data_IF_743195760490
#
_entry.id   IF_743195760490
#
_cell.length_a   1.000
_cell.length_b   1.000
_cell.length_c   1.000
_cell.angle_alpha   90.00
_cell.angle_beta   90.00
_cell.angle_gamma   90.00
#
_symmetry.space_group_name_H-M   'P 1'
#
loop_
_entity.id
_entity.type
_entity.pdbx_description
1 polymer ?
#
# COMPACT_ATOMS: atom_id res chain seq x y z
N UNK A 1 -44.99 -20.56 12.69
CA UNK A 1 -43.84 -20.25 11.52
C UNK A 1 -44.03 -18.89 10.94
N UNK A 2 -45.52 -18.20 11.21
CA UNK A 2 -45.84 -17.12 10.35
C UNK A 2 -45.22 -15.81 10.88
N UNK A 3 -44.97 -15.46 12.16
CA UNK A 3 -45.02 -14.81 13.51
C UNK A 3 -43.58 -14.57 13.43
N UNK A 4 -42.37 -14.94 12.81
CA UNK A 4 -40.94 -14.95 13.41
C UNK A 4 -40.16 -14.09 11.98
N UNK A 5 -41.06 -14.31 10.67
CA UNK A 5 -40.33 -13.62 9.69
C UNK A 5 -40.94 -11.91 9.58
N UNK A 6 -41.66 -11.63 10.06
CA UNK A 6 -42.40 -10.19 10.32
C UNK A 6 -40.94 -8.77 11.14
N UNK A 7 -40.20 -9.93 12.08
CA UNK A 7 -39.45 -8.98 13.23
C UNK A 7 -37.82 -8.53 12.29
N UNK A 8 -37.74 -9.95 11.39
CA UNK A 8 -36.20 -9.24 10.67
C UNK A 8 -36.01 -8.31 9.74
N UNK A 9 -37.73 -7.99 8.83
CA UNK A 9 -37.76 -6.63 8.16
C UNK A 9 -38.32 -5.54 8.71
N UNK A 10 -37.94 -4.86 10.11
CA UNK A 10 -37.93 -3.67 10.60
C UNK A 10 -36.29 -3.64 11.11
N UNK A 11 -35.22 -4.31 10.80
CA UNK A 11 -33.94 -4.20 11.56
C UNK A 11 -33.28 -3.13 10.43
N UNK A 12 -33.41 -3.39 9.21
CA UNK A 12 -32.81 -2.69 8.13
C UNK A 12 -33.02 -1.26 7.09
N UNK A 13 -33.73 -0.84 8.13
CA UNK A 13 -34.35 0.18 7.66
C UNK A 13 -33.57 1.85 7.78
N UNK A 14 -32.76 2.12 8.95
CA UNK A 14 -31.79 3.55 8.96
C UNK A 14 -30.37 3.07 8.42
N UNK A 15 -30.30 2.58 7.42
CA UNK A 15 -28.56 2.62 6.44
C UNK A 15 -28.58 3.61 5.38
N UNK A 16 -30.06 3.88 4.63
CA UNK A 16 -29.79 4.78 3.70
C UNK A 16 -30.36 5.94 3.93
N UNK A 17 -31.05 6.28 4.79
CA UNK A 17 -31.28 7.90 5.29
C UNK A 17 -30.10 8.87 5.51
N UNK A 18 -29.16 8.93 5.83
CA UNK A 18 -27.91 9.33 5.87
C UNK A 18 -27.18 10.28 5.13
N UNK A 19 -27.46 9.62 3.52
CA UNK A 19 -26.78 9.96 2.69
C UNK A 19 -27.75 10.75 1.87
N UNK A 20 -28.74 11.56 2.31
CA UNK A 20 -29.42 12.45 1.58
C UNK A 20 -29.86 13.66 2.07
N UNK A 21 -28.67 14.33 2.50
CA UNK A 21 -29.03 15.63 3.39
C UNK A 21 -28.04 16.93 3.12
N UNK A 22 -27.47 16.96 1.83
CA UNK A 22 -26.51 18.02 1.48
C UNK A 22 -26.21 18.49 -0.06
N UNK A 23 -27.60 17.72 -0.83
CA UNK A 23 -27.70 18.12 -2.34
C UNK A 23 -29.02 18.90 -2.59
N UNK A 24 -28.73 19.86 -2.12
CA UNK A 24 -29.80 20.92 -2.58
C UNK A 24 -29.42 22.34 -2.33
N UNK A 25 -28.26 23.42 -2.98
CA UNK A 25 -28.08 24.64 -3.29
C UNK A 25 -27.30 24.50 -4.54
N UNK A 26 -27.74 25.08 -5.49
CA UNK A 26 -26.87 26.23 -6.19
C UNK A 26 -26.52 25.67 -7.76
N UNK A 27 -27.27 25.51 -8.53
CA UNK A 27 -26.71 25.44 -10.03
C UNK A 27 -26.59 27.13 -10.34
N UNK A 28 -25.52 27.01 -10.97
CA UNK A 28 -25.39 28.30 -12.41
C UNK A 28 -23.94 28.51 -11.89
N UNK A 29 -22.88 28.64 -12.84
CA UNK A 29 -22.46 29.65 -13.72
C UNK A 29 -21.50 28.70 -14.69
N UNK A 30 -21.81 29.15 -16.15
CA UNK A 30 -20.88 28.59 -16.94
C UNK A 30 -19.73 29.11 -17.05
N UNK A 31 -18.64 27.86 -16.90
CA UNK A 31 -17.31 27.94 -16.72
C UNK A 31 -16.70 27.43 -18.30
N UNK A 32 -15.44 28.76 -18.59
CA UNK A 32 -15.08 28.73 -19.52
C UNK A 32 -14.49 27.04 -20.13
N UNK A 33 -13.80 27.20 -21.44
CA UNK A 33 -12.92 25.66 -22.17
C UNK A 33 -11.85 25.30 -21.37
N UNK A 34 -12.44 24.01 -20.61
CA UNK A 34 -10.64 23.82 -19.82
C UNK A 34 -10.20 22.99 -20.86
N UNK A 35 -8.94 22.55 -20.40
CA UNK A 35 -8.01 21.91 -21.18
C UNK A 35 -8.52 20.56 -20.21
N UNK A 36 -8.61 19.20 -21.50
CA UNK A 36 -8.85 17.71 -21.35
C UNK A 36 -7.92 17.49 -19.68
N UNK A 37 -9.49 17.15 -19.42
CA UNK A 37 -8.78 16.11 -17.97
C UNK A 37 -7.24 14.87 -18.28
N UNK A 38 -6.45 14.53 -17.60
CA UNK A 38 -5.36 14.00 -17.40
C UNK A 38 -5.69 12.40 -17.47
N UNK A 39 -7.09 12.01 -18.48
CA UNK A 39 -7.23 11.00 -18.17
C UNK A 39 -8.36 10.24 -19.57
N UNK A 40 -7.91 11.51 -20.18
CA UNK A 40 -8.56 11.23 -21.59
C UNK A 40 -7.90 10.93 -22.85
N UNK A 41 -8.32 10.00 -24.22
CA UNK A 41 -7.88 9.64 -24.89
C UNK A 41 -7.61 10.68 -26.13
N UNK A 42 -6.13 10.66 -26.67
CA UNK A 42 -6.19 11.51 -27.81
C UNK A 42 -7.18 11.47 -28.76
N UNK A 43 -8.44 11.04 -28.85
CA UNK A 43 -9.32 11.05 -29.59
C UNK A 43 -10.67 10.29 -29.12
N UNK A 44 -11.61 10.29 -30.07
CA UNK A 44 -12.52 9.84 -29.60
C UNK A 44 -13.78 8.54 -29.61
N UNK A 45 -12.03 7.56 -29.36
CA UNK A 45 -12.19 6.09 -29.58
C UNK A 45 -11.21 5.45 -28.64
N UNK A 46 -11.67 3.90 -28.47
CA UNK A 46 -10.16 2.95 -28.05
C UNK A 46 -10.20 1.54 -29.31
N UNK A 47 -9.25 1.26 -28.91
CA UNK A 47 -9.46 0.00 -29.55
C UNK A 47 -10.01 -1.22 -28.58
N UNK A 48 -10.81 -2.19 -28.60
CA UNK A 48 -11.37 -3.35 -28.05
C UNK A 48 -10.94 -4.82 -28.85
N UNK A 49 -10.06 -5.58 -28.26
CA UNK A 49 -9.26 -6.85 -28.63
C UNK A 49 -10.39 -7.63 -27.96
N UNK A 50 -11.63 -8.36 -28.61
CA UNK A 50 -12.27 -8.79 -27.77
C UNK A 50 -12.63 -10.77 -27.95
N UNK A 51 -13.71 -11.20 -27.83
CA UNK A 51 -14.08 -12.37 -27.93
C UNK A 51 -14.20 -12.55 -29.96
N UNK A 52 -14.71 -11.59 -30.33
CA UNK A 52 -15.23 -11.14 -31.48
C UNK A 52 -14.43 -10.65 -32.62
N UNK A 53 -13.19 -10.17 -31.72
CA UNK A 53 -11.75 -10.28 -32.87
C UNK A 53 -11.72 -8.56 -32.60
N UNK A 54 -10.78 -8.01 -33.33
CA UNK A 54 -10.31 -6.82 -32.79
C UNK A 54 -11.22 -5.43 -33.50
N UNK A 55 -12.35 -4.36 -32.61
CA UNK A 55 -12.63 -3.34 -33.19
C UNK A 55 -12.37 -2.26 -33.08
N UNK A 56 -13.43 -1.36 -32.94
CA UNK A 56 -12.87 0.10 -32.41
C UNK A 56 -14.34 0.72 -31.78
N UNK A 57 -14.38 0.66 -30.65
CA UNK A 57 -15.36 1.44 -29.73
C UNK A 57 -15.19 3.04 -29.58
N UNK A 58 -16.29 3.85 -30.00
CA UNK A 58 -16.35 5.52 -29.73
C UNK A 58 -17.08 5.42 -28.65
N UNK A 59 -16.27 6.75 -28.25
CA UNK A 59 -16.43 7.14 -26.86
C UNK A 59 -17.52 8.49 -26.62
N UNK A 60 -18.20 8.67 -25.95
CA UNK A 60 -19.16 9.52 -25.69
C UNK A 60 -18.34 11.02 -24.86
N UNK A 61 -18.45 12.08 -25.46
CA UNK A 61 -17.16 12.64 -24.64
C UNK A 61 -18.39 13.32 -23.23
N UNK A 62 -17.08 13.31 -22.09
CA UNK A 62 -17.62 13.54 -20.86
C UNK A 62 -16.80 14.22 -20.30
N UNK A 63 -16.80 14.54 -18.56
CA UNK A 63 -16.17 15.31 -17.87
C UNK A 63 -14.81 14.37 -17.20
N UNK A 64 -14.72 13.16 -17.23
CA UNK A 64 -14.40 11.86 -16.52
C UNK A 64 -13.71 11.21 -17.41
N UNK A 65 -13.22 11.82 -18.91
CA UNK A 65 -12.38 11.45 -20.16
C UNK A 65 -13.13 10.93 -21.00
N UNK A 66 -14.25 10.31 -20.90
CA UNK A 66 -15.07 9.19 -21.95
C UNK A 66 -16.06 8.26 -21.58
N UNK A 67 -17.41 8.29 -22.29
CA UNK A 67 -18.42 6.89 -21.75
C UNK A 67 -18.46 6.44 -23.10
N UNK A 68 -18.57 4.67 -22.66
CA UNK A 68 -18.54 3.73 -23.56
C UNK A 68 -19.62 3.33 -23.05
N UNK A 69 -20.51 2.77 -24.09
CA UNK A 69 -21.75 1.47 -24.42
C UNK A 69 -21.44 0.00 -23.17
N UNK A 70 -22.41 -0.04 -22.47
CA UNK A 70 -21.94 -0.99 -21.14
C UNK A 70 -22.32 -2.91 -22.28
N UNK A 71 -23.21 -2.47 -22.72
CA UNK A 71 -23.68 -3.12 -23.58
C UNK A 71 -22.88 -4.08 -24.59
N UNK A 72 -22.31 -3.46 -25.13
CA UNK A 72 -21.41 -3.49 -26.09
C UNK A 72 -19.63 -3.77 -25.78
N UNK A 73 -19.39 -3.29 -24.81
CA UNK A 73 -18.09 -3.65 -24.09
C UNK A 73 -18.49 -5.09 -23.27
N UNK A 74 -19.64 -5.60 -23.01
CA UNK A 74 -19.42 -6.61 -21.93
C UNK A 74 -19.30 -7.57 -23.17
N UNK A 75 -20.41 -7.49 -23.98
CA UNK A 75 -20.19 -8.42 -25.22
C UNK A 75 -19.01 -8.71 -26.04
N UNK A 76 -18.37 -7.61 -26.45
CA UNK A 76 -16.94 -7.51 -26.82
C UNK A 76 -16.15 -8.30 -25.70
N UNK A 77 -16.25 -8.10 -24.82
CA UNK A 77 -15.06 -8.98 -23.66
C UNK A 77 -15.28 -10.19 -23.16
N UNK A 78 -16.58 -10.75 -24.14
CA UNK A 78 -17.34 -12.24 -23.12
C UNK A 78 -17.99 -12.51 -22.17
N UNK A 79 -18.24 -11.37 -21.88
CA UNK A 79 -19.05 -11.17 -20.47
C UNK A 79 -20.57 -11.22 -20.57
N UNK A 80 -20.99 -11.27 -19.40
CA UNK A 80 -23.21 -11.41 -19.40
C UNK A 80 -23.18 -9.87 -18.26
N UNK A 81 -24.64 -9.11 -18.38
CA UNK A 81 -24.89 -8.57 -18.04
C UNK A 81 -26.25 -8.85 -17.90
N UNK A 82 -26.83 -8.73 -16.31
CA UNK A 82 -28.17 -9.00 -16.04
C UNK A 82 -29.07 -7.71 -15.82
N UNK A 83 -30.25 -7.34 -15.90
CA UNK A 83 -30.82 -6.56 -14.75
C UNK A 83 -31.48 -6.97 -13.64
N UNK A 84 -31.07 -6.57 -12.77
CA UNK A 84 -31.43 -6.69 -11.15
C UNK A 84 -32.53 -5.00 -10.90
N UNK A 85 -32.82 -4.43 -11.53
CA UNK A 85 -33.97 -3.49 -11.24
C UNK A 85 -33.80 -3.07 -12.56
N UNK A 86 -35.04 -1.57 -12.82
CA UNK A 86 -34.91 -0.89 -13.85
C UNK A 86 -33.82 0.30 -13.83
N UNK A 87 -33.07 0.27 -12.99
CA UNK A 87 -32.14 1.43 -12.60
C UNK A 87 -30.77 0.74 -12.42
N UNK A 88 -30.67 -1.01 -12.17
CA UNK A 88 -29.61 -1.55 -11.90
C UNK A 88 -29.44 -2.38 -12.69
N UNK A 89 -28.08 -2.91 -12.74
CA UNK A 89 -27.26 -3.48 -13.92
C UNK A 89 -26.62 -4.51 -12.90
N UNK A 90 -26.07 -5.67 -12.95
CA UNK A 90 -25.16 -6.74 -12.94
C UNK A 90 -24.77 -6.84 -14.02
N UNK A 91 -22.74 -7.12 -14.26
CA UNK A 91 -21.95 -7.15 -15.41
C UNK A 91 -21.11 -7.97 -14.67
N UNK A 92 -20.93 -9.36 -15.33
CA UNK A 92 -20.18 -10.57 -14.83
C UNK A 92 -19.17 -10.52 -15.92
N UNK A 93 -17.90 -10.78 -15.14
CA UNK A 93 -16.78 -11.42 -16.29
C UNK A 93 -15.81 -12.47 -15.65
N UNK A 94 -16.04 -14.00 -16.65
CA UNK A 94 -15.10 -14.97 -15.77
C UNK A 94 -15.36 -14.95 -13.84
N UNK A 95 -16.29 -14.96 -13.67
CA UNK A 95 -16.72 -15.52 -12.19
C UNK A 95 -17.09 -14.50 -11.12
N UNK A 96 -16.61 -13.23 -11.60
CA UNK A 96 -16.50 -11.77 -11.11
C UNK A 96 -17.85 -11.33 -11.11
N UNK A 97 -18.43 -10.27 -10.27
CA UNK A 97 -19.55 -9.17 -11.17
C UNK A 97 -19.48 -8.17 -10.04
N UNK A 98 -19.92 -6.98 -10.67
CA UNK A 98 -20.13 -5.21 -10.64
C UNK A 98 -21.57 -5.28 -10.34
N UNK A 99 -22.53 -4.19 -9.57
CA UNK A 99 -23.06 -3.77 -9.78
C UNK A 99 -23.03 -2.29 -10.07
N UNK A 100 -24.15 -1.81 -11.22
CA UNK A 100 -24.50 -0.46 -11.62
C UNK A 100 -25.30 0.13 -11.48
N UNK A 101 -25.38 1.62 -11.33
CA UNK A 101 -26.55 2.21 -10.74
C UNK A 101 -26.89 3.17 -11.37
N UNK A 102 -28.14 3.96 -12.16
CA UNK A 102 -28.04 4.78 -12.78
C UNK A 102 -28.61 6.22 -11.88
N UNK A 103 -27.57 6.99 -12.49
CA UNK A 103 -27.09 8.37 -11.44
C UNK A 103 -26.37 8.21 -10.55
N UNK A 104 -25.62 7.08 -9.99
CA UNK A 104 -25.03 6.96 -8.99
C UNK A 104 -23.64 6.60 -9.83
N UNK A 105 -22.22 7.58 -8.96
CA UNK A 105 -20.89 7.74 -9.28
C UNK A 105 -20.29 6.29 -8.56
N UNK A 106 -21.24 5.66 -8.13
CA UNK A 106 -20.23 4.25 -7.48
C UNK A 106 -20.67 3.09 -8.60
N UNK A 107 -19.50 1.76 -8.71
CA UNK A 107 -19.84 0.84 -9.06
C UNK A 107 -20.36 0.19 -7.86
N UNK A 108 -21.00 -0.74 -7.19
CA UNK A 108 -20.70 -2.35 -6.30
C UNK A 108 -20.12 -3.49 -6.19
N UNK A 109 -19.31 -3.59 -5.63
CA UNK A 109 -18.43 -5.02 -5.93
C UNK A 109 -18.69 -5.66 -4.58
N UNK A 110 -19.31 -6.76 -4.52
CA UNK A 110 -18.87 -7.39 -3.59
C UNK A 110 -19.62 -7.00 -2.03
N UNK A 111 -20.24 -6.13 -2.09
CA UNK A 111 -20.83 -5.55 -0.97
C UNK A 111 -19.96 -4.18 -0.55
N UNK A 112 -18.83 -3.61 -1.62
CA UNK A 112 -18.31 -2.13 -1.62
C UNK A 112 -18.93 -1.28 -2.46
N UNK A 113 -18.14 -0.21 -2.68
CA UNK A 113 -19.13 1.48 -3.72
C UNK A 113 -17.03 1.61 -3.72
N UNK A 114 -17.04 1.22 -5.00
CA UNK A 114 -16.12 1.79 -5.93
C UNK A 114 -16.27 2.95 -6.66
N UNK A 115 -15.78 4.02 -6.31
CA UNK A 115 -16.05 5.11 -6.86
C UNK A 115 -15.93 5.47 -8.38
N UNK A 116 -17.03 6.21 -8.92
CA UNK A 116 -16.62 6.01 -10.52
C UNK A 116 -16.11 7.94 -10.72
N UNK A 117 -15.49 8.47 -11.46
CA UNK A 117 -15.40 9.74 -12.45
C UNK A 117 -16.17 10.39 -12.37
N UNK A 118 -17.51 9.81 -13.21
CA UNK A 118 -18.74 10.22 -13.15
C UNK A 118 -19.90 9.31 -12.55
N UNK A 119 -21.20 9.77 -12.57
CA UNK A 119 -22.30 8.92 -12.45
C UNK A 119 -22.21 7.67 -13.55
N UNK A 120 -23.20 6.83 -13.54
CA UNK A 120 -23.62 5.59 -14.75
C UNK A 120 -24.90 6.89 -15.33
N UNK A 121 -24.97 6.91 -16.76
CA UNK A 121 -26.01 7.67 -17.22
C UNK A 121 -26.75 6.39 -18.33
N UNK A 122 -27.93 6.92 -18.18
CA UNK A 122 -28.76 6.33 -18.82
C UNK A 122 -29.57 7.20 -20.24
N UNK A 123 -29.87 6.86 -21.06
CA UNK A 123 -29.95 7.55 -22.56
C UNK A 123 -30.73 6.54 -23.59
N UNK A 124 -32.17 7.24 -23.50
CA UNK A 124 -32.89 6.10 -24.74
C UNK A 124 -33.04 4.80 -24.71
N UNK A 125 -33.34 4.06 -23.01
CA UNK A 125 -32.56 2.84 -22.70
C UNK A 125 -31.06 2.04 -22.98
N UNK A 126 -30.09 3.33 -23.54
CA UNK A 126 -28.90 2.40 -23.63
C UNK A 126 -28.06 3.36 -21.97
N UNK A 127 -27.35 1.76 -21.64
CA UNK A 127 -26.60 2.05 -20.30
C UNK A 127 -24.98 2.69 -20.74
N UNK A 128 -24.65 3.81 -20.72
CA UNK A 128 -23.48 4.48 -20.64
C UNK A 128 -22.49 4.48 -19.10
N UNK A 129 -21.63 4.46 -19.05
CA UNK A 129 -20.42 4.18 -18.05
C UNK A 129 -19.06 4.82 -18.53
N UNK A 130 -18.72 5.47 -17.34
CA UNK A 130 -17.06 6.07 -17.59
C UNK A 130 -16.29 4.63 -18.11
N UNK A 131 -15.41 5.31 -19.09
CA UNK A 131 -14.29 4.30 -19.69
C UNK A 131 -13.49 3.66 -18.16
N UNK A 132 -13.48 4.68 -17.37
CA UNK A 132 -12.77 3.96 -16.03
C UNK A 132 -13.51 2.32 -16.19
N UNK A 133 -15.02 2.46 -15.97
CA UNK A 133 -15.56 0.70 -15.49
C UNK A 133 -14.50 -0.24 -16.58
N UNK A 134 -14.12 0.27 -17.57
CA UNK A 134 -12.92 -0.49 -18.52
C UNK A 134 -11.73 -0.46 -18.22
N UNK A 135 -11.19 0.47 -17.81
CA UNK A 135 -9.76 0.96 -18.38
C UNK A 135 -9.41 0.24 -16.77
N UNK A 136 -9.90 0.85 -15.92
CA UNK A 136 -9.55 0.58 -14.42
C UNK A 136 -10.66 -0.51 -13.68
N UNK A 137 -11.70 -0.63 -13.89
CA UNK A 137 -12.49 -1.55 -12.85
C UNK A 137 -12.79 -3.33 -13.12
N UNK A 138 -13.10 -3.45 -14.56
CA UNK A 138 -13.17 -4.33 -14.69
C UNK A 138 -11.99 -5.31 -15.24
N UNK A 139 -10.41 -4.80 -15.61
CA UNK A 139 -9.47 -4.89 -15.56
C UNK A 139 -9.42 -5.59 -14.34
N UNK A 140 -9.65 -5.21 -13.26
CA UNK A 140 -8.93 -5.70 -11.76
C UNK A 140 -9.99 -6.75 -11.35
N UNK A 141 -11.30 -7.22 -11.38
CA UNK A 141 -11.80 -8.23 -11.91
C UNK A 141 -12.42 -9.46 -12.30
N UNK A 142 -12.15 -9.01 -14.09
CA UNK A 142 -12.40 -9.93 -14.89
C UNK A 142 -10.95 -10.65 -15.11
N UNK A 143 -11.34 -11.97 -15.07
CA UNK A 143 -10.35 -13.08 -15.35
C UNK A 143 -9.67 -13.08 -17.10
N UNK A 144 -8.94 -12.24 -17.52
CA UNK A 144 -8.70 -12.07 -19.09
C UNK A 144 -8.87 -10.87 -19.60
N UNK A 145 -9.09 -10.20 -18.71
CA UNK A 145 -9.04 -8.62 -19.56
C UNK A 145 -7.72 -7.70 -19.26
N UNK A 146 -7.28 -6.86 -20.56
CA UNK A 146 -6.34 -6.07 -20.04
C UNK A 146 -6.27 -4.70 -20.65
N UNK A 147 -6.18 -3.47 -20.03
CA UNK A 147 -5.87 -2.08 -20.32
C UNK A 147 -4.50 -2.11 -20.72
N UNK A 148 -4.50 -1.39 -21.75
CA UNK A 148 -3.15 -0.81 -22.58
C UNK A 148 -3.04 0.60 -22.72
N UNK A 149 -2.81 1.60 -21.52
CA UNK A 149 -2.51 2.98 -22.09
C UNK A 149 -1.94 3.40 -22.84
N UNK A 150 -0.94 2.88 -23.34
CA UNK A 150 -0.03 3.24 -24.57
C UNK A 150 -1.14 3.20 -25.87
N UNK A 151 -1.64 2.06 -26.19
CA UNK A 151 -2.38 2.34 -27.29
C UNK A 151 -3.73 2.31 -27.22
N UNK A 152 -4.49 2.83 -25.91
CA UNK A 152 -5.48 3.13 -26.01
C UNK A 152 -6.57 1.55 -26.13
N UNK A 153 -6.19 0.72 -25.69
CA UNK A 153 -6.67 -0.96 -25.53
C UNK A 153 -7.40 -1.52 -24.79
N UNK A 154 -8.78 -2.00 -24.50
CA UNK A 154 -8.99 -3.38 -24.22
C UNK A 154 -8.47 -4.30 -24.60
N UNK A 155 -8.10 -5.38 -24.11
CA UNK A 155 -7.95 -6.65 -24.93
C UNK A 155 -7.99 -7.60 -23.73
N UNK A 156 -8.26 -9.18 -24.21
CA UNK A 156 -8.37 -10.19 -23.84
C UNK A 156 -6.93 -11.11 -23.49
N UNK A 157 -6.45 -11.51 -22.83
CA UNK A 157 -5.36 -12.05 -22.14
C UNK A 157 -5.14 -13.86 -22.75
N UNK A 158 -4.32 -13.78 -23.95
CA UNK A 158 -3.87 -15.01 -24.09
C UNK A 158 -2.82 -15.92 -23.56
N UNK A 159 -2.67 -16.69 -22.64
CA UNK A 159 -1.56 -17.44 -21.87
C UNK A 159 -1.15 -17.95 -23.28
N UNK A 160 0.21 -17.58 -23.31
CA UNK A 160 1.58 -18.56 -23.89
C UNK A 160 1.80 -19.76 -22.90
N UNK A 161 0.94 -20.73 -23.66
CA UNK A 161 1.85 -21.99 -22.85
C UNK A 161 3.04 -22.35 -23.20
N UNK A 162 3.91 -22.83 -22.10
CA UNK A 162 5.37 -23.85 -21.81
C UNK A 162 5.13 -24.31 -20.61
N UNK A 163 4.71 -26.04 -21.40
CA UNK A 163 4.89 -26.72 -20.47
C UNK A 163 6.22 -27.38 -20.46
N UNK A 164 7.18 -27.62 -19.28
CA UNK A 164 8.23 -28.26 -18.96
C UNK A 164 7.61 -29.03 -17.43
N UNK A 165 7.84 -30.24 -17.72
CA UNK A 165 7.59 -31.00 -16.28
C UNK A 165 8.85 -31.23 -15.83
N UNK A 166 8.62 -30.92 -14.56
CA UNK A 166 9.66 -31.13 -13.34
C UNK A 166 9.32 -32.79 -13.19
N UNK A 167 10.69 -33.57 -12.73
CA UNK A 167 10.20 -34.72 -12.08
C UNK A 167 10.17 -34.85 -10.29
N UNK A 168 9.69 -35.88 -10.51
CA UNK A 168 8.94 -36.15 -8.75
C UNK A 168 10.29 -36.96 -8.07
N UNK A 169 10.56 -36.39 -6.89
CA UNK A 169 11.45 -37.24 -5.97
C UNK A 169 10.61 -38.02 -4.44
N UNK A 170 10.86 -39.05 -4.31
CA UNK A 170 10.07 -39.28 -2.96
C UNK A 170 10.88 -39.17 -1.73
N UNK A 171 9.81 -38.87 -0.94
CA UNK A 171 10.21 -38.78 0.42
C UNK A 171 10.46 -39.89 1.10
N UNK A 172 11.53 -39.70 2.12
CA UNK A 172 12.16 -40.33 3.50
C UNK A 172 11.95 -40.17 4.55
N UNK A 173 11.43 -40.57 5.24
CA UNK A 173 11.38 -40.12 6.68
C UNK A 173 12.27 -40.84 7.71
N UNK A 174 12.91 -40.29 8.83
CA UNK A 174 13.38 -40.87 9.66
C UNK A 174 12.85 -40.52 11.23
N UNK A 175 13.41 -41.52 11.87
CA UNK A 175 12.08 -41.66 13.19
C UNK A 175 12.46 -40.97 14.28
N UNK A 176 11.99 -40.80 15.33
CA UNK A 176 12.02 -39.90 16.90
C UNK A 176 13.00 -40.56 17.40
N UNK A 177 13.35 -40.09 18.17
CA UNK A 177 13.96 -40.91 20.02
C UNK A 177 13.65 -40.13 21.12
N UNK A 178 13.36 -41.00 22.22
CA UNK A 178 13.07 -41.07 23.22
C UNK A 178 13.26 -40.20 24.35
N UNK A 179 12.41 -39.90 25.33
CA UNK A 179 12.46 -38.77 26.89
C UNK A 179 13.09 -39.83 27.57
N UNK A 180 13.64 -39.04 28.42
CA UNK A 180 13.49 -39.66 29.97
C UNK A 180 13.30 -38.07 30.94
N UNK A 181 12.75 -38.78 31.60
CA UNK A 181 11.95 -38.09 32.98
C UNK A 181 12.58 -37.77 34.17
N UNK A 182 12.30 -36.58 35.46
CA UNK A 182 12.21 -36.29 36.55
C UNK A 182 13.71 -34.94 36.81
N UNK A 183 13.13 -34.13 37.47
CA UNK A 183 12.38 -34.30 39.17
C UNK A 183 12.09 -32.77 38.92
N UNK A 184 11.35 -32.36 40.20
CA UNK A 184 10.85 -30.91 40.73
C UNK A 184 12.23 -30.35 41.22
N UNK A 185 11.93 -28.81 41.38
CA UNK A 185 12.33 -28.10 43.15
C UNK A 185 12.05 -26.83 42.45
N UNK A 186 11.43 -26.24 43.58
CA UNK A 186 11.45 -24.78 44.16
C UNK A 186 11.37 -23.33 43.56
N UNK A 187 10.22 -22.47 43.39
CA UNK A 187 10.07 -21.06 43.27
C UNK A 187 11.32 -20.70 45.05
N UNK A 188 11.54 -19.37 44.72
CA UNK A 188 10.68 -18.48 45.32
C UNK A 188 10.39 -17.04 44.46
N UNK A 189 9.59 -16.38 44.94
CA UNK A 189 9.13 -14.85 44.15
C UNK A 189 10.32 -14.20 43.97
N UNK A 190 10.07 -12.43 43.31
CA UNK A 190 10.56 -11.26 43.73
C UNK A 190 9.72 -10.60 43.94
N UNK A 191 10.01 -9.87 45.24
CA UNK A 191 9.72 -8.60 45.73
C UNK A 191 9.48 -7.54 45.04
N UNK A 192 7.90 -6.85 44.88
CA UNK A 192 8.21 -5.30 44.85
C UNK A 192 8.29 -4.59 44.93
N UNK A 193 9.46 -3.55 44.81
CA UNK A 193 9.95 -2.40 45.27
C UNK A 193 9.28 -1.35 44.42
N UNK A 194 8.33 -0.17 44.77
CA UNK A 194 8.17 0.88 44.63
C UNK A 194 8.88 2.16 45.05
N UNK A 195 9.30 2.79 44.14
CA UNK A 195 10.14 4.51 44.53
C UNK A 195 8.55 5.38 44.88
N UNK A 196 8.81 6.27 45.61
CA UNK A 196 7.79 6.90 45.78
C UNK A 196 7.58 8.16 44.88
N UNK A 197 6.51 8.70 45.05
CA UNK A 197 5.96 9.78 44.08
C UNK A 197 6.32 11.77 44.70
N UNK A 198 5.99 12.74 44.32
CA UNK A 198 5.57 14.03 43.82
C UNK A 198 6.53 14.86 44.96
N UNK A 199 6.06 16.13 44.68
CA UNK A 199 5.29 17.18 44.10
C UNK A 199 5.71 18.16 42.87
N UNK A 200 4.83 19.29 42.84
CA UNK A 200 5.38 20.15 41.39
C UNK A 200 5.41 21.57 41.77
N UNK A 201 5.96 21.92 40.99
CA UNK A 201 6.03 23.72 41.05
C UNK A 201 5.91 24.80 39.84
N UNK A 202 5.02 24.84 39.28
CA UNK A 202 3.94 26.53 38.36
C UNK A 202 4.74 26.86 37.85
N UNK A 203 4.26 27.80 36.95
CA UNK A 203 4.79 28.16 35.59
C UNK A 203 5.05 29.69 34.73
N UNK A 204 5.35 29.43 33.29
CA UNK A 204 5.17 31.23 32.93
C UNK A 204 6.41 31.56 32.49
N UNK A 205 6.50 31.61 31.08
CA UNK A 205 6.89 32.79 30.41
C UNK A 205 7.47 32.43 29.32
N UNK A 206 6.12 33.32 27.89
CA UNK A 206 6.71 33.35 26.65
C UNK A 206 7.28 34.67 26.46
N UNK A 207 8.32 33.92 25.73
CA UNK A 207 8.96 35.35 24.92
C UNK A 207 7.73 35.75 23.64
N UNK A 208 7.95 37.07 23.76
CA UNK A 208 7.02 37.19 22.33
C UNK A 208 8.02 37.23 21.01
N UNK A 209 6.69 37.18 19.24
CA UNK A 209 7.27 37.48 18.44
C UNK A 209 8.33 38.87 17.72
N UNK A 210 9.01 38.95 17.29
CA UNK A 210 9.63 40.02 16.53
C UNK A 210 8.69 40.73 15.49
N UNK A 211 8.58 42.05 15.41
CA UNK A 211 7.87 42.29 14.20
C UNK A 211 8.43 42.15 12.57
N UNK A 212 7.10 41.97 11.43
CA UNK A 212 7.27 42.01 9.91
C UNK A 212 8.00 43.00 9.40
N UNK A 213 9.49 42.80 8.55
CA UNK A 213 10.09 43.49 7.82
C UNK A 213 9.32 43.49 6.16
N UNK A 214 9.30 44.54 5.83
CA UNK A 214 8.56 44.22 4.53
C UNK A 214 9.30 44.11 3.30
N UNK A 215 8.58 43.65 2.44
CA UNK A 215 9.24 42.63 1.41
C UNK A 215 9.70 43.96 0.20
N UNK A 216 11.28 43.60 0.08
CA UNK A 216 11.88 44.62 -0.90
C UNK A 216 11.67 43.42 -2.31
N UNK A 217 11.42 44.21 -3.47
CA UNK A 217 11.65 43.89 -4.68
C UNK A 217 12.40 42.71 -5.12
N UNK A 218 11.88 41.54 -5.61
CA UNK A 218 13.36 40.33 -6.01
C UNK A 218 12.98 40.94 -7.41
N UNK A 219 14.54 40.75 -7.80
CA UNK A 219 14.79 40.73 -9.18
C UNK A 219 14.27 39.51 -9.83
N UNK A 220 13.98 39.57 -11.24
CA UNK A 220 13.77 38.53 -11.85
C UNK A 220 14.18 37.02 -11.81
N UNK A 221 14.11 35.78 -10.86
CA UNK A 221 14.90 34.70 -11.21
C UNK A 221 14.97 34.76 -12.38
N UNK A 222 16.37 33.79 -13.01
CA UNK A 222 16.94 33.49 -14.33
C UNK A 222 16.14 31.98 -13.93
N UNK A 223 15.44 31.21 -14.94
CA UNK A 223 14.71 29.78 -15.16
C UNK A 223 16.01 28.88 -14.39
N UNK A 224 15.41 28.41 -13.31
CA UNK A 224 16.31 27.21 -12.40
C UNK A 224 16.27 25.94 -13.35
N UNK A 225 17.38 25.84 -13.88
CA UNK A 225 17.35 24.55 -14.40
C UNK A 225 17.58 23.32 -13.35
N UNK A 226 16.68 22.36 -14.21
CA UNK A 226 16.56 21.35 -12.85
C UNK A 226 17.51 20.68 -12.63
N UNK A 227 17.81 20.05 -11.67
CA UNK A 227 19.22 19.27 -11.55
C UNK A 227 19.32 18.14 -12.48
N UNK A 228 20.65 17.83 -12.80
CA UNK A 228 21.01 17.00 -13.56
C UNK A 228 20.12 15.35 -13.19
N UNK A 229 19.90 14.47 -13.76
CA UNK A 229 19.83 12.90 -13.25
C UNK A 229 21.24 12.30 -12.82
N UNK A 230 21.14 11.20 -11.83
CA UNK A 230 22.30 10.98 -11.21
C UNK A 230 23.01 9.85 -12.43
N UNK A 231 24.21 9.92 -12.06
CA UNK A 231 25.12 8.92 -13.10
C UNK A 231 24.26 7.49 -13.01
N UNK A 232 23.99 7.44 -14.37
CA UNK A 232 23.38 5.95 -14.31
C UNK A 232 21.89 5.57 -14.81
N UNK A 233 21.11 6.90 -14.30
CA UNK A 233 19.99 7.20 -14.55
C UNK A 233 19.46 8.20 -15.47
N UNK A 234 18.21 7.77 -15.97
CA UNK A 234 17.74 8.86 -16.82
C UNK A 234 17.16 9.87 -16.36
N UNK A 235 16.69 10.00 -15.69
CA UNK A 235 15.92 10.97 -14.49
C UNK A 235 16.31 10.80 -13.03
N UNK A 236 15.92 11.95 -12.30
CA UNK A 236 15.85 11.89 -10.84
C UNK A 236 14.22 11.01 -10.27
N UNK A 237 14.62 10.24 -9.74
CA UNK A 237 13.54 9.56 -9.06
C UNK A 237 13.11 10.11 -7.58
N UNK A 238 11.61 9.98 -6.73
CA UNK A 238 11.24 10.54 -5.83
C UNK A 238 11.67 8.72 -4.57
N UNK A 239 11.74 8.81 -3.82
CA UNK A 239 11.71 7.68 -3.00
C UNK A 239 10.84 7.90 -1.77
N UNK A 240 9.76 7.63 -1.17
CA UNK A 240 9.27 7.79 0.15
C UNK A 240 9.87 6.87 0.88
N UNK A 241 10.03 7.18 2.37
CA UNK A 241 10.55 6.38 3.14
C UNK A 241 9.61 6.53 4.46
N UNK A 242 9.09 5.66 4.83
CA UNK A 242 8.08 5.71 6.22
C UNK A 242 9.14 5.43 6.89
N UNK A 243 8.76 6.01 8.42
CA UNK A 243 9.89 5.24 9.50
C UNK A 243 8.89 4.75 9.98
N UNK A 244 8.42 3.13 10.50
CA UNK A 244 7.40 2.65 11.20
C UNK A 244 7.42 3.06 13.03
N UNK A 245 6.09 3.31 13.25
CA UNK A 245 5.47 3.77 14.38
C UNK A 245 5.45 5.25 14.62
N UNK A 246 6.00 5.49 15.53
CA UNK A 246 6.03 6.66 16.28
C UNK A 246 4.79 7.40 17.47
N UNK A 247 6.05 8.75 18.32
CA UNK A 247 5.26 9.53 19.23
C UNK A 247 4.43 8.39 20.26
N UNK A 248 3.22 8.23 20.65
CA UNK A 248 2.55 6.94 21.22
C UNK A 248 2.53 5.58 20.81
N UNK A 249 3.27 5.71 19.94
CA UNK A 249 3.07 4.03 19.50
C UNK A 249 4.66 4.02 19.75
N UNK A 250 5.16 3.14 20.30
CA UNK A 250 6.95 3.09 20.45
C UNK A 250 6.85 1.64 19.03
N UNK A 251 6.07 1.11 18.68
CA UNK A 251 5.90 -0.31 18.21
C UNK A 251 6.73 -1.42 19.16
N UNK A 252 7.39 -2.11 18.88
CA UNK A 252 8.04 -3.39 19.73
C UNK A 252 8.68 -2.81 20.62
N UNK A 253 8.60 -3.28 22.16
CA UNK A 253 9.65 -2.78 22.93
C UNK A 253 10.95 -2.43 23.14
N UNK A 254 11.51 -3.36 21.91
CA UNK A 254 13.35 -3.73 21.88
C UNK A 254 13.86 -4.66 22.77
N UNK A 255 15.00 -4.08 23.09
CA UNK A 255 15.89 -4.39 24.17
C UNK A 255 16.05 -2.96 24.83
N UNK A 256 17.32 -2.79 26.03
CA UNK A 256 17.84 -2.01 26.69
C UNK A 256 19.58 -2.13 26.43
N UNK A 257 19.73 -1.42 25.46
CA UNK A 257 21.20 -0.87 25.23
C UNK A 257 21.96 0.18 25.80
N UNK A 258 23.34 -0.72 26.89
CA UNK A 258 23.51 0.37 27.21
C UNK A 258 23.16 1.48 28.05
N UNK A 259 22.05 0.77 29.06
CA UNK A 259 21.08 1.51 29.96
C UNK A 259 19.80 2.57 29.31
N UNK A 260 19.62 2.27 28.33
CA UNK A 260 18.43 3.00 27.05
C UNK A 260 17.62 2.08 26.71
N UNK A 261 16.39 2.18 26.64
CA UNK A 261 15.76 1.59 26.05
C UNK A 261 15.60 1.50 24.72
N UNK A 262 15.83 0.80 23.56
CA UNK A 262 15.88 0.81 22.06
C UNK A 262 14.52 0.00 21.85
N UNK A 263 13.90 0.99 21.16
CA UNK A 263 12.48 0.50 20.62
C UNK A 263 12.27 0.88 19.16
N UNK A 264 10.90 0.23 18.60
CA UNK A 264 11.46 0.40 17.22
C UNK A 264 11.02 1.79 16.17
N UNK A 265 10.20 2.35 16.91
CA UNK A 265 9.96 3.89 16.09
C UNK A 265 11.25 4.56 16.46
N UNK A 266 12.15 4.37 17.31
CA UNK A 266 13.53 5.05 17.50
C UNK A 266 14.49 4.63 16.35
N UNK A 267 14.90 3.37 16.40
CA UNK A 267 15.40 2.37 15.11
C UNK A 267 15.12 2.89 13.99
N UNK A 268 13.60 3.10 13.86
CA UNK A 268 13.23 2.97 12.13
C UNK A 268 13.12 4.74 11.84
N UNK A 269 13.27 5.74 12.60
CA UNK A 269 13.19 6.79 12.46
C UNK A 269 15.00 7.51 12.48
N UNK A 270 15.88 6.85 12.98
CA UNK A 270 17.89 6.57 12.77
C UNK A 270 18.13 5.87 11.53
N UNK A 271 17.19 5.12 11.19
CA UNK A 271 17.66 3.95 9.81
C UNK A 271 16.86 5.38 8.92
N UNK A 272 15.64 5.72 9.12
CA UNK A 272 15.67 6.54 7.73
C UNK A 272 15.88 7.90 7.52
N UNK A 273 15.87 8.44 8.11
CA UNK A 273 17.18 10.00 7.94
C UNK A 273 18.38 9.81 8.09
N UNK A 274 19.44 8.34 7.94
CA UNK A 274 20.25 7.86 7.75
C UNK A 274 20.15 7.58 6.06
N UNK A 275 19.44 6.87 5.69
CA UNK A 275 18.53 6.38 4.49
C UNK A 275 18.64 7.46 3.69
N UNK A 276 17.82 8.16 3.99
CA UNK A 276 17.18 9.73 2.82
C UNK A 276 18.32 10.64 2.79
N UNK A 277 19.21 10.25 3.84
CA UNK A 277 21.22 11.23 3.67
C UNK A 277 22.07 10.79 2.73
N UNK A 278 21.77 9.44 2.30
CA UNK A 278 22.69 8.33 1.69
C UNK A 278 22.28 8.52 0.15
N UNK A 279 20.52 8.33 0.41
CA UNK A 279 19.77 8.26 -1.16
C UNK A 279 19.95 9.38 -1.69
N UNK A 280 19.91 10.75 -1.07
CA UNK A 280 20.00 11.88 -1.47
C UNK A 280 21.49 12.26 -2.14
N UNK A 281 22.46 11.64 -1.26
CA UNK A 281 23.86 12.24 -1.53
C UNK A 281 23.78 11.44 -3.16
N UNK A 282 23.18 10.59 -3.06
CA UNK A 282 23.26 9.95 -4.91
C UNK A 282 22.61 10.34 -5.83
N UNK A 283 21.95 11.56 -5.67
CA UNK A 283 21.06 12.50 -6.24
C UNK A 283 19.37 11.39 -6.55
N UNK A 284 18.93 11.08 -5.73
CA UNK A 284 17.41 11.02 -5.50
C UNK A 284 16.49 12.03 -4.64
N UNK A 285 15.44 11.79 -4.89
CA UNK A 285 14.52 13.00 -4.12
C UNK A 285 14.05 12.08 -2.96
N UNK A 286 13.91 12.56 -2.03
CA UNK A 286 13.29 11.87 -0.68
C UNK A 286 12.49 12.34 -0.13
N UNK A 287 11.31 11.73 0.71
CA UNK A 287 10.35 12.22 1.25
C UNK A 287 9.83 11.44 2.56
N UNK A 288 10.64 11.79 3.74
CA UNK A 288 9.94 11.10 5.02
C UNK A 288 8.49 11.49 5.03
N UNK A 289 7.56 10.18 5.67
CA UNK A 289 6.33 10.10 6.03
C UNK A 289 6.34 10.58 7.06
N UNK A 290 7.53 10.90 7.99
CA UNK A 290 8.02 11.45 9.82
C UNK A 290 9.20 11.56 9.70
N UNK A 291 9.94 13.21 10.20
CA UNK A 291 11.06 13.48 10.00
C UNK A 291 11.41 13.52 11.43
N UNK A 292 10.52 13.53 12.45
CA UNK A 292 10.73 13.26 13.87
C UNK A 292 9.65 12.02 14.88
N UNK A 293 9.45 12.34 16.02
CA UNK A 293 9.00 11.36 16.92
C UNK A 293 7.47 11.67 17.22
N UNK A 294 7.14 11.35 16.47
CA UNK A 294 5.54 11.41 15.86
C UNK A 294 4.77 10.63 15.66
N UNK A 295 3.57 10.58 16.10
CA UNK A 295 2.69 9.21 14.84
C UNK A 295 2.12 9.84 13.66
N UNK A 296 2.68 9.11 12.77
CA UNK A 296 1.49 8.73 11.27
C UNK A 296 0.76 7.99 11.57
N UNK A 297 -0.73 8.45 11.08
CA UNK A 297 -1.70 7.32 10.77
C UNK A 297 -1.41 6.06 9.58
N UNK A 298 -1.57 4.89 9.82
CA UNK A 298 -1.20 3.97 8.51
C UNK A 298 -1.92 4.09 7.73
N UNK A 299 -3.13 4.88 7.31
CA UNK A 299 -4.22 5.26 6.62
C UNK A 299 -3.59 6.73 5.95
N UNK A 300 -2.63 7.46 6.33
CA UNK A 300 -1.86 8.64 5.71
C UNK A 300 -0.61 8.38 5.28
N UNK A 301 0.24 7.19 5.64
CA UNK A 301 1.74 7.18 5.48
C UNK A 301 1.57 7.23 3.57
N UNK A 302 1.24 6.31 3.05
CA UNK A 302 0.43 5.87 1.42
C UNK A 302 0.12 7.16 1.05
N UNK A 303 -0.51 7.79 1.35
CA UNK A 303 -0.95 8.96 0.75
C UNK A 303 -0.21 10.47 0.89
N UNK A 304 0.82 10.38 1.77
CA UNK A 304 1.64 11.55 2.06
C UNK A 304 3.04 10.89 0.50
N UNK A 305 3.03 9.82 0.57
CA UNK A 305 3.96 9.42 -1.27
C UNK A 305 3.00 9.99 -1.96
N UNK A 306 1.93 9.39 -2.01
CA UNK A 306 0.78 9.55 -3.45
C UNK A 306 1.20 11.63 -3.69
N UNK A 307 0.66 11.63 -2.72
CA UNK A 307 0.66 13.86 -2.67
C UNK A 307 2.23 14.03 -3.21
N UNK A 308 3.50 13.59 -3.07
CA UNK A 308 4.44 14.02 -3.38
C UNK A 308 4.83 12.91 -4.86
N UNK A 309 3.90 12.22 -5.57
CA UNK A 309 4.30 10.98 -6.98
C UNK A 309 5.66 10.60 -6.52
N UNK A 310 5.45 9.98 -5.17
CA UNK A 310 7.02 9.00 -5.33
C UNK A 310 6.98 8.39 -6.17
N UNK A 311 8.10 7.52 -6.63
CA UNK A 311 8.34 6.05 -7.42
C UNK A 311 8.34 4.82 -6.93
N UNK A 312 8.44 4.89 -5.83
CA UNK A 312 9.06 3.98 -4.78
C UNK A 312 8.66 4.33 -3.35
N UNK A 313 8.30 3.11 -2.96
CA UNK A 313 7.68 3.39 -0.95
C UNK A 313 8.36 2.37 -0.61
N UNK A 314 9.13 2.85 0.94
CA UNK A 314 10.30 2.07 1.29
C UNK A 314 9.59 2.07 2.76
N UNK A 315 8.97 0.90 3.58
CA UNK A 315 8.71 1.32 4.98
C UNK A 315 9.24 0.41 5.81
N UNK A 316 9.65 1.46 7.05
CA UNK A 316 11.42 0.84 7.56
C UNK A 316 10.27 -0.09 9.07
N UNK A 317 10.78 -0.92 9.20
CA UNK A 317 10.10 -1.71 10.79
C UNK A 317 11.42 -2.46 11.17
N UNK A 318 11.13 -2.71 12.49
CA UNK A 318 12.01 -4.20 13.33
C UNK A 318 11.18 -5.19 13.58
N UNK A 319 10.94 -6.78 13.66
CA UNK A 319 10.70 -7.55 14.17
C UNK A 319 10.50 -7.55 15.41
N UNK A 320 9.43 -8.17 15.39
CA UNK A 320 9.38 -9.09 17.46
C UNK A 320 9.19 -10.30 17.55
N UNK A 321 9.73 -11.39 18.06
CA UNK A 321 9.58 -12.83 17.97
C UNK A 321 8.24 -13.27 18.79
N UNK A 322 7.46 -14.09 18.21
CA UNK A 322 6.03 -14.00 18.99
C UNK A 322 6.62 -14.71 20.40
N UNK A 323 5.84 -13.98 21.43
CA UNK A 323 6.05 -14.46 22.55
C UNK A 323 6.06 -16.04 23.26
N UNK A 324 5.10 -16.98 22.57
CA UNK A 324 4.58 -18.20 22.45
C UNK A 324 5.96 -19.02 22.12
N UNK A 325 6.67 -18.48 21.65
CA UNK A 325 8.04 -19.08 20.83
C UNK A 325 8.45 -19.95 21.99
N UNK A 326 9.10 -20.92 22.43
CA UNK A 326 9.93 -21.46 23.15
C UNK A 326 11.46 -21.02 23.35
N UNK A 327 11.69 -20.01 22.26
CA UNK A 327 13.62 -20.24 22.13
C UNK A 327 13.21 -18.34 20.95
N UNK A 328 11.26 -17.63 21.42
CA UNK A 328 11.72 -16.68 20.94
C UNK A 328 12.79 -15.17 20.86
N UNK A 329 13.37 -15.32 22.20
CA UNK A 329 14.19 -14.18 22.16
C UNK A 329 15.70 -14.40 21.51
N UNK A 330 15.91 -15.76 20.96
CA UNK A 330 16.77 -16.52 19.85
C UNK A 330 16.27 -16.09 18.17
N UNK A 331 15.34 -15.51 18.05
CA UNK A 331 15.13 -15.57 16.36
C UNK A 331 15.57 -14.19 15.78
N UNK A 332 15.94 -14.37 15.01
CA UNK A 332 16.56 -12.71 15.18
C UNK A 332 16.60 -13.10 12.82
N UNK A 333 17.29 -11.99 12.27
CA UNK A 333 17.26 -12.04 10.69
C UNK A 333 16.82 -10.70 10.19
N UNK A 334 16.49 -10.63 9.12
CA UNK A 334 15.85 -9.39 7.68
C UNK A 334 14.74 -10.43 7.33
N UNK A 335 13.90 -10.05 6.58
CA UNK A 335 12.96 -10.37 5.87
C UNK A 335 12.22 -9.05 5.36
N UNK A 336 11.71 -9.09 3.88
CA UNK A 336 11.13 -8.51 3.39
C UNK A 336 9.92 -8.82 2.51
N UNK A 337 9.05 -7.69 2.95
CA UNK A 337 7.58 -7.76 2.55
C UNK A 337 6.87 -6.97 1.24
N UNK A 338 6.18 -7.41 0.69
CA UNK A 338 5.29 -6.54 -0.47
C UNK A 338 4.33 -7.13 -0.40
N UNK A 339 3.40 -6.15 -0.65
CA UNK A 339 1.95 -6.61 -0.49
C UNK A 339 1.20 -7.79 -0.99
N UNK A 340 0.14 -8.64 -0.31
CA UNK A 340 0.24 -9.66 -1.40
C UNK A 340 -0.63 -10.81 -0.32
N UNK A 341 -1.16 -11.37 -0.72
CA UNK A 341 -2.26 -12.82 0.33
C UNK A 341 -1.24 -13.34 0.89
N UNK A 342 -0.95 -13.23 2.62
CA UNK A 342 -0.01 -13.77 3.31
C UNK A 342 -0.58 -15.14 2.93
N UNK A 343 0.90 -16.14 3.01
CA UNK A 343 1.15 -17.95 2.84
C UNK A 343 1.35 -18.35 4.09
N UNK A 344 1.63 -17.64 5.35
CA UNK A 344 2.31 -18.67 6.37
C UNK A 344 1.00 -17.58 7.49
N UNK A 345 1.36 -18.37 8.98
CA UNK A 345 0.66 -17.91 9.86
C UNK A 345 1.77 -16.84 10.20
N UNK A 346 3.07 -16.89 10.15
CA UNK A 346 3.80 -15.88 10.49
C UNK A 346 3.78 -14.66 10.12
N UNK A 347 3.29 -14.70 8.56
CA UNK A 347 3.24 -13.71 7.87
C UNK A 347 1.82 -13.35 8.27
N UNK A 348 1.06 -13.79 8.65
CA UNK A 348 -0.01 -13.03 8.71
C UNK A 348 0.08 -12.32 10.01
N UNK A 349 1.11 -13.07 11.14
CA UNK A 349 1.16 -12.37 12.40
C UNK A 349 1.51 -11.20 12.41
N UNK A 350 2.97 -10.99 11.49
CA UNK A 350 3.74 -9.56 11.36
C UNK A 350 2.91 -8.79 10.78
N UNK A 351 1.81 -8.85 10.04
CA UNK A 351 1.12 -8.02 9.38
C UNK A 351 0.27 -7.50 10.26
N UNK A 352 -0.60 -8.55 11.10
CA UNK A 352 -1.41 -8.42 12.15
C UNK A 352 -0.87 -7.48 13.01
N UNK A 353 0.24 -7.36 13.88
CA UNK A 353 1.41 -6.58 14.79
C UNK A 353 1.64 -5.46 14.27
N UNK A 354 1.83 -5.36 13.01
CA UNK A 354 2.07 -4.06 11.98
C UNK A 354 0.84 -3.44 12.20
N UNK A 355 -0.26 -3.45 11.77
CA UNK A 355 -1.39 -3.41 11.88
C UNK A 355 -2.34 -2.82 13.02
N UNK A 356 -1.62 -3.42 14.15
CA UNK A 356 -2.91 -3.05 15.33
C UNK A 356 -2.16 -1.59 15.78
N UNK A 357 -1.66 -0.79 14.92
CA UNK A 357 -1.01 1.13 15.28
C UNK A 357 -2.25 1.55 15.48
N UNK A 358 -3.01 0.96 14.36
CA UNK A 358 -4.88 1.40 14.63
C UNK A 358 -5.01 1.36 15.62
N UNK A 359 -5.22 0.94 16.53
CA UNK A 359 -5.67 1.12 18.02
C UNK A 359 -5.60 2.35 19.15
N UNK A 360 -3.89 2.98 18.73
CA UNK A 360 -3.83 4.24 18.50
C UNK A 360 -3.90 5.41 17.90
N UNK A 361 -4.80 5.48 17.06
CA UNK A 361 -5.57 6.22 15.76
C UNK A 361 -7.43 6.22 15.60
N UNK A 362 -7.69 5.31 16.73
CA UNK A 362 -8.91 5.29 17.09
C UNK A 362 -9.42 6.06 18.68
N UNK A 363 -8.20 6.08 19.00
CA UNK A 363 -8.18 6.96 20.32
C UNK A 363 -8.31 8.60 19.86
N UNK A 364 -7.74 9.07 18.91
CA UNK A 364 -7.97 10.36 18.40
C UNK A 364 -9.09 10.15 16.80
N UNK A 365 -10.05 9.31 16.37
CA UNK A 365 -10.86 9.32 15.78
C UNK A 365 -11.82 8.30 15.41
N UNK A 366 -12.90 8.04 16.35
CA UNK A 366 -13.40 6.87 16.48
C UNK A 366 -14.55 6.22 15.38
N UNK A 367 -13.64 6.01 14.15
CA UNK A 367 -14.55 5.66 12.98
C UNK A 367 -14.03 3.89 12.42
N UNK A 368 -12.79 3.52 12.64
CA UNK A 368 -12.12 2.30 12.01
C UNK A 368 -12.44 0.95 12.48
N UNK A 369 -13.64 0.42 11.53
CA UNK A 369 -14.22 -1.26 11.50
C UNK A 369 -12.80 -1.63 11.00
N UNK A 370 -13.06 -3.04 10.67
CA UNK A 370 -12.18 -4.57 10.40
C UNK A 370 -11.78 -3.96 8.90
N UNK A 371 -10.17 -3.61 9.11
CA UNK A 371 -9.91 -3.26 7.87
C UNK A 371 -8.70 -4.50 6.83
N UNK A 372 -8.59 -5.43 7.62
CA UNK A 372 -7.42 -6.31 7.07
C UNK A 372 -7.84 -7.49 5.70
N UNK A 373 -9.18 -7.51 5.93
CA UNK A 373 -9.48 -9.13 4.94
C UNK A 373 -9.83 -7.97 3.92
N UNK A 374 -10.10 -6.79 3.65
CA UNK A 374 -10.49 -6.17 2.38
C UNK A 374 -9.15 -5.58 1.71
N UNK A 375 -7.97 -5.20 2.50
CA UNK A 375 -6.76 -4.88 1.34
C UNK A 375 -6.15 -5.87 0.32
N UNK A 376 -6.15 -7.07 0.70
CA UNK A 376 -5.48 -8.20 0.08
C UNK A 376 -5.95 -8.29 -1.40
N UNK A 377 -7.34 -8.22 -1.74
CA UNK A 377 -8.08 -8.40 -2.59
C UNK A 377 -8.43 -7.19 -3.95
N UNK A 378 -7.41 -5.87 -3.28
CA UNK A 378 -7.46 -4.31 -3.73
C UNK A 378 -5.84 -4.31 -4.29
N UNK A 379 -4.96 -4.62 -3.97
CA UNK A 379 -3.75 -4.58 -4.41
C UNK A 379 -3.32 -4.39 -5.53
N UNK A 380 -3.36 -3.25 -6.17
CA UNK A 380 -3.12 -2.54 -6.99
C UNK A 380 -2.12 -4.06 -7.88
N UNK A 381 -2.69 -3.46 -9.32
CA UNK A 381 -1.63 -4.16 -10.67
C UNK A 381 -0.75 -5.00 -10.91
N UNK A 382 -0.65 -6.03 -11.52
CA UNK A 382 0.28 -7.31 -11.96
C UNK A 382 1.50 -6.81 -12.01
N UNK A 383 1.57 -5.55 -12.34
CA UNK A 383 2.67 -4.84 -12.23
C UNK A 383 3.56 -4.20 -11.17
N UNK A 384 2.87 -3.55 -10.49
CA UNK A 384 3.28 -2.69 -9.16
C UNK A 384 3.81 -4.15 -8.19
N UNK A 385 2.70 -5.38 -7.94
CA UNK A 385 3.10 -6.28 -7.64
C UNK A 385 4.80 -7.06 -7.78
N UNK A 386 5.04 -7.28 -9.10
CA UNK A 386 6.10 -7.64 -9.73
C UNK A 386 7.13 -7.37 -9.55
N UNK A 387 7.19 -5.53 -9.80
CA UNK A 387 7.82 -4.37 -9.06
C UNK A 387 8.24 -4.41 -7.89
N UNK A 388 7.42 -4.64 -6.62
CA UNK A 388 7.50 -4.53 -5.46
C UNK A 388 8.30 -6.00 -4.99
N UNK A 389 7.50 -6.88 -5.73
CA UNK A 389 8.47 -8.75 -5.49
C UNK A 389 9.90 -8.02 -6.12
N UNK A 390 10.12 -7.46 -7.36
CA UNK A 390 11.65 -7.53 -7.62
C UNK A 390 12.52 -6.73 -7.05
N UNK A 391 11.65 -5.44 -6.78
CA UNK A 391 12.49 -4.32 -5.45
C UNK A 391 12.95 -5.25 -4.13
N UNK A 392 12.16 -5.89 -3.85
CA UNK A 392 11.69 -6.81 -2.15
C UNK A 392 12.72 -7.48 -1.96
N UNK A 393 13.16 -8.08 -3.07
CA UNK A 393 14.33 -9.22 -3.94
C UNK A 393 15.57 -8.67 -3.53
N UNK A 394 16.12 -7.68 -4.48
CA UNK A 394 17.04 -6.72 -4.62
C UNK A 394 17.17 -6.11 -3.10
N UNK A 395 16.73 -5.19 -2.18
CA UNK A 395 16.98 -4.90 -0.48
C UNK A 395 17.35 -6.20 0.10
N UNK A 396 16.24 -7.48 0.12
CA UNK A 396 16.70 -8.57 0.99
C UNK A 396 18.00 -9.19 0.60
N UNK A 397 18.33 -9.32 -0.66
CA UNK A 397 19.76 -9.85 -0.74
C UNK A 397 20.81 -8.82 -0.39
N UNK A 398 20.78 -7.57 -0.81
CA UNK A 398 21.45 -6.31 -0.15
C UNK A 398 21.95 -6.25 0.82
N UNK A 399 20.62 -6.65 2.08
CA UNK A 399 20.43 -6.49 3.66
C UNK A 399 21.11 -7.87 4.27
N UNK A 400 20.78 -9.26 3.54
CA UNK A 400 21.12 -10.33 3.91
C UNK A 400 22.71 -10.69 3.84
N UNK A 401 23.33 -9.56 2.84
CA UNK A 401 24.81 -9.63 2.54
C UNK A 401 25.80 -8.94 4.11
N UNK A 402 24.85 -8.11 4.96
CA UNK A 402 26.25 -7.60 5.84
C UNK A 402 25.02 -7.95 6.93
N UNK A 403 24.21 -8.30 7.10
CA UNK A 403 23.01 -8.35 8.32
C UNK A 403 24.01 -9.67 9.16
N UNK A 404 24.19 -9.68 10.58
CA UNK A 404 25.24 -10.98 11.23
C UNK A 404 23.96 -11.77 11.37
N UNK A 405 22.36 -11.95 11.16
CA UNK A 405 21.73 -12.84 11.36
C UNK A 405 21.01 -13.26 9.88
N UNK A 406 20.57 -14.60 9.69
CA UNK A 406 20.19 -15.01 8.67
C UNK A 406 19.31 -14.07 7.73
N UNK A 407 19.05 -14.27 6.67
CA UNK A 407 18.16 -14.07 5.94
C UNK A 407 17.03 -14.91 5.87
N UNK A 408 15.59 -14.43 6.21
CA UNK A 408 14.50 -15.00 6.28
C UNK A 408 13.74 -15.09 4.95
N UNK A 409 14.03 -14.33 3.91
CA UNK A 409 13.79 -14.21 2.54
C UNK A 409 12.85 -12.89 2.20
N UNK A 410 12.21 -12.75 1.05
CA UNK A 410 10.78 -12.24 0.95
C UNK A 410 9.41 -12.48 1.20
N UNK A 411 8.88 -12.12 1.41
CA UNK A 411 7.53 -12.58 2.14
C UNK A 411 6.12 -11.78 1.44
N UNK A 412 5.08 -12.15 1.62
CA UNK A 412 3.75 -11.29 1.37
C UNK A 412 2.79 -11.10 2.47
N UNK A 413 2.40 -10.07 2.44
CA UNK A 413 1.12 -9.97 3.88
C UNK A 413 -0.06 -8.70 3.09
N UNK A 414 -0.99 -8.68 4.04
CA UNK A 414 -1.37 -7.72 4.10
C UNK A 414 -1.29 -6.59 5.23
N UNK A 415 -0.18 -5.60 4.69
CA UNK A 415 0.21 -4.34 5.32
C UNK A 415 -0.76 -3.47 4.88
N UNK A 416 -1.07 -2.57 5.75
CA UNK A 416 -2.31 -1.39 5.74
C UNK A 416 -1.59 0.01 5.07
N UNK A 417 -0.43 -0.23 5.69
CA UNK A 417 0.49 0.94 5.42
C UNK A 417 0.74 0.92 3.94
N UNK A 418 1.20 -0.26 3.31
CA UNK A 418 1.07 -0.58 1.74
C UNK A 418 0.07 -0.62 1.04
N UNK A 419 -1.22 -0.73 1.40
CA UNK A 419 -2.61 -0.66 1.09
C UNK A 419 -2.53 0.62 0.17
N UNK A 420 -2.36 1.79 0.17
CA UNK A 420 -2.81 3.21 -0.10
C UNK A 420 -1.66 3.85 -0.36
N UNK A 421 -0.61 3.08 -0.99
CA UNK A 421 0.90 3.84 -1.58
C UNK A 421 0.71 3.03 -3.39
N UNK A 422 0.31 4.19 -4.26
CA UNK A 422 0.12 3.85 -5.78
C UNK A 422 1.70 3.69 -6.53
N UNK A 423 2.06 3.18 -6.21
CA UNK A 423 3.30 2.79 -6.79
C UNK A 423 4.06 1.68 -6.03
N UNK A 424 5.44 1.18 -6.66
CA UNK A 424 6.21 -0.37 -5.59
C UNK A 424 6.60 -0.16 -4.85
N UNK A 425 5.52 -0.66 -3.67
CA UNK A 425 5.85 -0.59 -1.89
C UNK A 425 6.60 -2.14 -1.59
N UNK A 426 7.38 -1.89 -0.42
CA UNK A 426 8.20 -2.47 0.24
C UNK A 426 8.00 -2.64 2.09
N UNK A 427 8.11 -3.61 2.92
CA UNK A 427 8.03 -2.98 4.10
C UNK A 427 9.20 -4.26 4.52
N UNK A 428 10.11 -3.66 5.45
CA UNK A 428 11.96 -3.86 5.60
C UNK A 428 11.49 -4.34 6.85
N UNK A 429 11.60 -5.20 7.28
CA UNK A 429 11.88 -5.74 8.90
C UNK A 429 13.67 -6.00 8.50
N UNK A 430 14.05 -4.90 9.30
CA UNK A 430 15.73 -4.67 9.25
C UNK A 430 16.66 -5.87 9.91
N UNK A 431 15.64 -6.35 11.25
CA UNK A 431 15.58 -7.36 11.95
C UNK A 431 15.08 -7.18 13.26
N UNK A 432 15.15 -8.25 14.36
CA UNK A 432 14.41 -8.52 15.62
C UNK A 432 14.98 -7.59 16.36
N UNK A 433 13.94 -6.58 16.89
CA UNK A 433 14.22 -5.91 17.85
C UNK A 433 13.89 -6.53 19.50
N UNK A 434 13.70 -7.55 19.24
CA UNK A 434 13.35 -8.37 20.84
C UNK A 434 14.96 -9.37 21.06
N UNK A 435 15.74 -9.17 19.37
CA UNK A 435 16.87 -10.11 20.10
C UNK A 435 17.97 -8.48 20.02
N UNK A 436 18.68 -9.51 21.08
CA UNK A 436 19.77 -8.84 21.35
C UNK A 436 20.90 -8.38 20.51
N UNK A 437 21.46 -9.04 19.29
CA UNK A 437 22.29 -9.36 18.70
C UNK A 437 22.16 -8.17 17.60
N UNK A 438 20.72 -8.30 17.00
CA UNK A 438 19.84 -7.58 15.56
C UNK A 438 20.24 -6.17 16.39
N UNK A 439 19.13 -6.33 17.40
CA UNK A 439 18.97 -4.80 18.12
C UNK A 439 20.38 -3.65 18.31
N UNK A 440 21.55 -4.67 18.91
CA UNK A 440 22.90 -4.07 18.86
C UNK A 440 23.86 -3.67 17.55
N UNK A 441 23.40 -4.55 16.26
CA UNK A 441 23.91 -4.27 15.07
C UNK A 441 22.99 -2.83 14.71
N UNK A 442 21.45 -2.99 14.62
CA UNK A 442 20.72 -2.33 13.96
C UNK A 442 21.11 -0.68 15.31
N UNK A 443 21.34 -0.42 16.63
CA UNK A 443 21.65 0.48 17.34
C UNK A 443 22.97 1.50 16.78
N UNK A 444 24.13 0.32 16.15
CA UNK A 444 25.45 0.68 16.05
C UNK A 444 25.12 1.76 15.14
N UNK A 445 25.98 2.90 14.82
CA UNK A 445 26.71 3.20 13.66
C UNK A 445 27.16 2.72 11.94
N UNK A 446 27.73 1.78 12.61
CA UNK A 446 28.39 0.60 10.96
C UNK A 446 27.20 0.06 10.91
N UNK A 447 26.43 -0.68 11.24
CA UNK A 447 25.16 -1.53 11.22
C UNK A 447 23.96 -0.19 10.44
N UNK A 448 23.77 0.76 10.90
CA UNK A 448 23.31 1.98 10.32
C UNK A 448 23.50 2.45 9.34
N UNK A 449 24.58 2.35 9.45
CA UNK A 449 25.70 2.53 8.21
C UNK A 449 25.44 1.42 6.67
N UNK A 450 25.56 0.36 7.05
CA UNK A 450 25.12 -1.03 6.59
C UNK A 450 23.78 -0.88 5.61
N UNK A 451 22.94 -1.04 6.91
CA UNK A 451 21.65 -0.64 6.26
C UNK A 451 21.53 0.26 5.62
N UNK A 452 21.81 1.31 5.55
CA UNK A 452 21.26 2.59 4.66
C UNK A 452 22.07 2.36 2.63
N UNK A 453 23.55 1.95 2.97
CA UNK A 453 24.01 1.55 2.31
C UNK A 453 23.15 0.43 1.33
N UNK A 454 23.18 -0.88 2.29
CA UNK A 454 22.84 -1.85 1.43
C UNK A 454 21.11 -1.70 0.94
N UNK A 455 20.64 -1.03 1.25
CA UNK A 455 19.00 -0.24 0.88
C UNK A 455 19.22 0.67 -0.34
N UNK A 456 20.08 1.37 -0.26
CA UNK A 456 20.44 2.07 -1.10
C UNK A 456 21.10 1.29 -2.75
N UNK A 457 21.65 1.09 -2.30
CA UNK A 457 22.59 0.04 -3.48
C UNK A 457 21.49 -0.67 -3.76
N UNK A 458 20.88 -1.02 -3.47
CA UNK A 458 19.55 -2.30 -3.89
C UNK A 458 18.24 -1.45 -5.21
N UNK A 459 18.11 0.01 -4.23
CA UNK A 459 17.02 0.94 -4.81
C UNK A 459 17.51 1.20 -6.43
N UNK A 460 18.70 1.56 -6.12
CA UNK A 460 19.73 2.14 -7.42
C UNK A 460 19.67 0.53 -8.48
N UNK A 461 19.64 0.04 -8.50
CA UNK A 461 19.91 -1.33 -8.77
C UNK A 461 18.40 -1.56 -9.50
N UNK A 462 17.39 -1.78 -8.65
CA UNK A 462 16.00 -1.84 -8.96
C UNK A 462 15.76 -0.45 -10.39
N UNK A 463 16.54 0.87 -9.81
CA UNK A 463 15.65 1.85 -10.40
C UNK A 463 16.45 1.53 -12.02
N UNK A 464 17.65 1.36 -12.25
CA UNK A 464 18.71 1.03 -13.60
C UNK A 464 17.67 -0.05 -14.25
N UNK A 465 16.94 -1.15 -13.44
CA UNK A 465 16.85 -2.43 -13.99
C UNK A 465 15.57 -1.89 -14.43
N UNK A 466 14.60 -1.33 -13.76
CA UNK A 466 12.76 -0.59 -14.08
C UNK A 466 13.47 -0.05 -15.52
N UNK A 467 14.58 1.15 -15.63
CA UNK A 467 14.96 1.85 -16.67
C UNK A 467 15.39 1.05 -18.10
N UNK A 468 15.87 -0.16 -18.11
CA UNK A 468 16.08 -1.34 -19.06
C UNK A 468 15.34 -1.90 -19.69
N UNK A 469 14.51 -2.17 -18.64
CA UNK A 469 13.12 -2.51 -19.13
C UNK A 469 12.32 -2.26 -19.86
N UNK A 470 11.51 -0.79 -19.05
CA UNK A 470 10.52 0.24 -19.83
C UNK A 470 11.06 0.98 -21.05
N UNK A 471 12.72 0.73 -21.29
CA UNK A 471 13.99 1.33 -22.65
C UNK A 471 13.36 0.15 -23.59
N UNK A 472 12.97 -0.96 -23.28
CA UNK A 472 13.20 -2.00 -24.09
C UNK A 472 11.97 -2.17 -24.33
N UNK A 473 11.00 -2.02 -23.86
CA UNK A 473 9.17 -2.09 -24.01
C UNK A 473 9.03 -1.10 -24.78
N UNK A 474 9.32 0.46 -24.58
CA UNK A 474 8.87 1.74 -25.53
C UNK A 474 9.70 1.08 -27.36
N UNK A 475 10.31 0.57 -27.65
CA UNK A 475 10.90 0.10 -29.13
C UNK A 475 9.92 -1.25 -29.65
#
# INVERSE_FOLDING_TARGET
MARQVSALRRALAPVFAAALLVASVGASHAAPPHAAPPHAPPGDAIRVRGVAGDTVVQLLPSEGGGRVRLDVMVRLLGGTMDSLAADRWRVSFSGSAIELQDGVPFAAYNGFALPLHEAVLVSSGVVFVPLQVFSEIVPRFGVGIVWDRSRWEVRLFQAVARREAAPAVPATTPAAPTTPARTASNTPEPRVVVPPSAPPANPATTPATPPASTPGAAAPATPRRDPAAPPGLSRRYTVAVDAGHGGVDPGNNGVVLNGRRVNEARLTLEMAKRLESELRSRGLDVVLTRPEDRLVPLDQRGPIANARRADLFLSLHTNAANPNWRNGSAVRGVETYFLATARTEDERRVAAMENEVVRFEVETNPGAGDPLGFILNDIAQNEHLRESADLAQLVQDALAAKHPGPSRGVKQAGFMVLSKAFMPAILVEVGFGTNIEDARWMASTAGQRDIAQSISDAVFEYLRHYERRTRAAGR
#
